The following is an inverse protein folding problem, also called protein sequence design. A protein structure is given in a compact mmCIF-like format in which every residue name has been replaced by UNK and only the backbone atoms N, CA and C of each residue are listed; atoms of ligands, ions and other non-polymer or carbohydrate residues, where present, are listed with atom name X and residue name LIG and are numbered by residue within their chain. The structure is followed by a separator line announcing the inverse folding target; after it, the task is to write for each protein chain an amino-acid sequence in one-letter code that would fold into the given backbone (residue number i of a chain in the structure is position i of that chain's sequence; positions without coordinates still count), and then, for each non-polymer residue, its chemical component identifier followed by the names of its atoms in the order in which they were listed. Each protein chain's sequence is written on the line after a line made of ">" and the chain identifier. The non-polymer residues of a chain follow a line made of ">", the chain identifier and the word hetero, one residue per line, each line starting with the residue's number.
data_IF_551240557030
#
_entry.id   IF_551240557030
#
_cell.length_a   1.000
_cell.length_b   1.000
_cell.length_c   1.000
_cell.angle_alpha   90.00
_cell.angle_beta   90.00
_cell.angle_gamma   90.00
#
_symmetry.space_group_name_H-M   'P 1'
#
loop_
_entity.id
_entity.type
_entity.pdbx_description
1 polymer ?
#
# COMPACT_ATOMS: atom_id res chain seq x y z
N UNK A 1 -14.29 -14.01 -82.85
CA UNK A 1 -13.31 -14.75 -82.10
C UNK A 1 -12.73 -13.71 -80.96
N UNK A 2 -13.52 -14.51 -80.09
CA UNK A 2 -13.50 -13.69 -78.36
C UNK A 2 -12.32 -12.56 -78.35
N UNK A 3 -12.47 -11.54 -77.31
CA UNK A 3 -10.74 -10.50 -76.56
C UNK A 3 -11.75 -11.28 -75.35
N UNK A 4 -10.24 -11.88 -74.29
CA UNK A 4 -10.33 -12.19 -73.12
C UNK A 4 -8.92 -11.48 -72.64
N UNK A 5 -9.20 -10.30 -71.91
CA UNK A 5 -8.57 -9.47 -71.15
C UNK A 5 -8.09 -10.92 -69.73
N UNK A 6 -6.81 -11.00 -69.46
CA UNK A 6 -6.22 -11.29 -68.30
C UNK A 6 -6.17 -10.48 -67.19
N UNK A 7 -6.97 -10.84 -66.33
CA UNK A 7 -7.12 -10.13 -65.09
C UNK A 7 -5.78 -9.93 -63.80
N UNK A 8 -5.14 -9.16 -63.59
CA UNK A 8 -4.14 -8.90 -62.87
C UNK A 8 -4.02 -9.76 -61.29
N UNK A 9 -3.20 -10.80 -60.61
CA UNK A 9 -3.60 -11.37 -59.91
C UNK A 9 -3.90 -10.16 -58.32
N UNK A 10 -5.38 -11.06 -57.41
CA UNK A 10 -5.29 -10.58 -56.58
C UNK A 10 -4.71 -10.10 -55.10
N UNK A 11 -4.25 -9.21 -55.35
CA UNK A 11 -3.48 -8.45 -54.05
C UNK A 11 -4.42 -7.64 -53.55
N UNK A 12 -5.25 -7.89 -53.21
CA UNK A 12 -5.34 -7.76 -51.79
C UNK A 12 -6.38 -8.31 -50.93
N UNK A 13 -5.49 -8.95 -49.33
CA UNK A 13 -6.34 -10.13 -48.81
C UNK A 13 -6.00 -10.17 -47.23
N UNK A 14 -4.77 -9.18 -47.34
CA UNK A 14 -3.88 -9.49 -46.26
C UNK A 14 -3.47 -7.88 -45.24
N UNK A 15 -4.57 -6.94 -45.66
CA UNK A 15 -4.48 -5.54 -45.38
C UNK A 15 -5.86 -5.74 -44.33
N UNK A 16 -6.47 -6.41 -43.75
CA UNK A 16 -7.86 -6.41 -42.89
C UNK A 16 -7.57 -7.09 -41.84
N UNK A 17 -6.53 -7.69 -41.11
CA UNK A 17 -6.07 -8.62 -40.21
C UNK A 17 -5.37 -7.87 -39.15
N UNK A 18 -4.64 -6.68 -39.39
CA UNK A 18 -4.12 -5.94 -38.48
C UNK A 18 -4.91 -4.37 -38.23
N UNK A 19 -5.52 -4.97 -36.71
CA UNK A 19 -5.93 -3.61 -36.48
C UNK A 19 -5.03 -2.29 -36.37
N UNK A 20 -5.20 -1.54 -36.90
CA UNK A 20 -4.89 0.08 -37.37
C UNK A 20 -5.03 0.80 -35.71
N UNK A 21 -5.16 -0.04 -34.49
CA UNK A 21 -5.22 0.35 -33.40
C UNK A 21 -3.50 0.20 -32.08
N UNK A 22 -2.40 -0.12 -33.17
CA UNK A 22 -1.36 -0.01 -32.32
C UNK A 22 -0.77 1.14 -32.52
N UNK A 23 -0.94 2.26 -33.33
CA UNK A 23 -0.78 3.78 -33.15
C UNK A 23 -1.07 4.67 -32.33
N UNK A 24 -1.11 4.13 -31.14
CA UNK A 24 -2.44 4.80 -30.25
C UNK A 24 -1.80 4.91 -28.81
N UNK A 25 -0.88 3.72 -28.02
CA UNK A 25 -0.54 3.70 -26.69
C UNK A 25 0.58 4.46 -26.70
N UNK A 26 0.46 5.29 -25.85
CA UNK A 26 1.21 6.16 -25.25
C UNK A 26 2.66 5.39 -24.86
N UNK A 27 4.03 5.60 -24.94
CA UNK A 27 5.25 5.44 -25.05
C UNK A 27 5.01 5.13 -23.58
N UNK A 28 4.96 5.74 -22.98
CA UNK A 28 4.89 5.76 -21.32
C UNK A 28 3.70 4.45 -20.53
N UNK A 29 2.50 4.76 -21.58
CA UNK A 29 1.48 3.30 -21.05
C UNK A 29 2.24 1.86 -21.23
N UNK A 30 3.01 1.40 -22.61
CA UNK A 30 3.64 0.61 -22.91
C UNK A 30 4.71 0.62 -21.87
N UNK A 31 5.46 1.24 -21.44
CA UNK A 31 6.30 1.00 -20.16
C UNK A 31 5.88 0.94 -19.35
N UNK A 32 4.81 1.40 -18.62
CA UNK A 32 3.93 1.00 -17.40
C UNK A 32 3.68 -0.27 -17.58
N UNK A 33 3.09 -1.02 -18.69
CA UNK A 33 2.40 -1.93 -18.73
C UNK A 33 3.62 -3.57 -19.02
N UNK A 34 4.50 -3.14 -19.12
CA UNK A 34 6.15 -3.63 -19.44
C UNK A 34 6.07 -3.96 -17.98
N UNK A 35 6.42 -2.79 -17.32
CA UNK A 35 6.81 -3.00 -15.64
C UNK A 35 6.05 -3.87 -14.70
N UNK A 36 4.59 -3.85 -15.15
CA UNK A 36 3.75 -4.04 -14.10
C UNK A 36 4.00 -5.92 -14.67
N UNK A 37 4.30 -6.01 -15.96
CA UNK A 37 4.17 -7.61 -16.19
C UNK A 37 5.84 -7.87 -15.79
N UNK A 38 6.31 -7.22 -15.89
CA UNK A 38 8.10 -7.32 -14.85
C UNK A 38 8.09 -7.76 -13.91
N UNK A 39 7.52 -7.11 -13.05
CA UNK A 39 7.20 -7.30 -11.52
C UNK A 39 6.14 -8.33 -10.45
N UNK A 40 5.33 -8.17 -11.89
CA UNK A 40 4.16 -9.67 -11.44
C UNK A 40 4.75 -10.81 -11.96
N UNK A 41 6.08 -10.98 -12.60
CA UNK A 41 6.58 -11.94 -12.88
C UNK A 41 7.84 -12.18 -11.58
N UNK A 42 8.27 -11.15 -11.39
CA UNK A 42 9.27 -11.35 -10.44
C UNK A 42 8.52 -11.65 -8.45
N UNK A 43 7.60 -10.94 -8.46
CA UNK A 43 6.22 -11.47 -6.91
C UNK A 43 5.86 -12.58 -7.42
N UNK A 44 5.50 -13.56 -8.50
CA UNK A 44 5.19 -14.91 -8.63
C UNK A 44 6.33 -15.99 -8.44
N UNK A 45 7.57 -15.07 -9.05
CA UNK A 45 9.12 -16.14 -8.10
C UNK A 45 8.93 -16.20 -6.89
N UNK A 46 8.58 -14.83 -5.82
CA UNK A 46 9.02 -14.86 -5.10
C UNK A 46 7.95 -15.01 -3.79
N UNK A 47 6.77 -15.39 -4.21
CA UNK A 47 5.17 -16.14 -3.66
C UNK A 47 5.66 -17.01 -2.50
N UNK A 48 6.37 -18.05 -3.22
CA UNK A 48 6.48 -19.17 -1.63
C UNK A 48 7.16 -18.51 -0.64
N UNK A 49 8.00 -17.94 -0.97
CA UNK A 49 8.75 -17.13 0.36
C UNK A 49 8.14 -16.40 1.09
N UNK A 50 7.10 -15.98 0.96
CA UNK A 50 5.97 -15.11 1.26
C UNK A 50 4.90 -15.69 2.26
N UNK A 51 4.48 -16.98 1.85
CA UNK A 51 3.46 -17.94 2.24
C UNK A 51 3.42 -17.83 4.07
N UNK A 52 4.91 -18.19 4.77
CA UNK A 52 4.82 -18.36 6.03
C UNK A 52 5.25 -17.14 6.68
N UNK A 53 3.87 -17.20 7.79
CA UNK A 53 4.12 -15.75 8.71
C UNK A 53 5.75 -15.77 9.29
N UNK A 54 5.93 -14.19 9.79
CA UNK A 54 7.00 -14.27 10.38
C UNK A 54 6.84 -14.42 11.70
N UNK A 55 7.57 -15.63 11.62
CA UNK A 55 8.00 -15.86 13.53
C UNK A 55 8.23 -14.80 13.80
N UNK A 56 7.64 -14.25 14.89
CA UNK A 56 8.19 -13.33 15.87
C UNK A 56 9.75 -13.95 16.01
N UNK A 57 10.57 -13.00 15.80
CA UNK A 57 12.08 -13.13 16.56
C UNK A 57 11.45 -12.49 18.24
N UNK A 58 11.46 -13.61 18.39
CA UNK A 58 12.00 -13.83 19.73
C UNK A 58 13.39 -12.82 20.12
N UNK A 59 13.34 -11.41 19.89
CA UNK A 59 14.49 -11.01 20.43
C UNK A 59 15.08 -11.45 21.53
N UNK A 60 15.83 -12.42 21.33
CA UNK A 60 16.73 -12.81 22.33
C UNK A 60 17.23 -11.68 22.94
N UNK A 61 16.78 -11.38 24.22
CA UNK A 61 18.43 -10.04 24.62
C UNK A 61 19.33 -11.51 24.91
N UNK A 62 20.11 -10.95 23.63
CA UNK A 62 20.99 -11.47 23.92
C UNK A 62 22.20 -11.16 25.67
N UNK A 63 22.86 -11.67 25.74
CA UNK A 63 23.31 -11.02 27.39
C UNK A 63 23.39 -10.00 27.91
N UNK A 64 22.89 -9.33 28.41
CA UNK A 64 23.13 -8.30 29.28
C UNK A 64 23.97 -7.43 29.15
N UNK A 65 24.08 -6.37 28.44
CA UNK A 65 25.69 -5.72 28.28
C UNK A 65 25.91 -5.56 29.85
N UNK A 66 27.34 -6.02 30.13
CA UNK A 66 27.32 -5.07 31.48
C UNK A 66 26.85 -3.84 31.74
N UNK A 67 26.89 -4.02 33.19
CA UNK A 67 25.94 -2.43 33.84
C UNK A 67 27.28 -1.37 33.20
N UNK A 68 26.87 -0.74 32.62
CA UNK A 68 27.62 0.82 32.01
C UNK A 68 28.04 0.74 31.07
N UNK A 69 27.59 -0.42 30.18
CA UNK A 69 27.86 -0.30 27.88
C UNK A 69 27.02 0.96 28.24
N UNK A 70 27.05 2.02 27.50
CA UNK A 70 26.19 2.92 27.14
C UNK A 70 25.21 2.46 25.76
N UNK A 71 24.07 2.31 26.03
CA UNK A 71 23.05 2.48 24.89
C UNK A 71 23.01 3.01 23.75
N UNK A 72 23.76 2.90 22.92
CA UNK A 72 23.33 4.24 21.84
C UNK A 72 22.19 4.55 21.54
N UNK A 73 21.80 5.72 21.95
CA UNK A 73 20.13 5.82 21.60
C UNK A 73 19.85 5.32 20.29
N UNK A 74 18.82 4.32 20.60
CA UNK A 74 17.93 3.95 19.80
C UNK A 74 17.09 4.79 19.43
N UNK A 75 17.40 5.28 18.25
CA UNK A 75 16.39 6.64 17.83
C UNK A 75 15.12 5.73 18.11
N UNK A 76 14.19 6.35 18.50
CA UNK A 76 12.37 5.84 19.43
C UNK A 76 11.87 6.16 17.69
N UNK A 77 12.30 5.77 16.54
CA UNK A 77 11.26 5.41 15.49
C UNK A 77 10.24 4.53 15.80
N UNK A 78 8.71 4.54 15.88
CA UNK A 78 7.71 3.52 15.96
C UNK A 78 7.69 2.58 14.76
N UNK A 79 7.43 1.51 15.38
CA UNK A 79 7.54 0.44 14.42
C UNK A 79 6.48 0.11 13.34
N UNK A 80 6.97 -0.54 12.26
CA UNK A 80 6.18 -0.26 11.09
C UNK A 80 5.79 -1.58 10.55
N UNK A 81 4.37 -1.37 10.44
CA UNK A 81 3.59 -2.29 9.68
C UNK A 81 2.98 -2.73 8.55
N UNK A 82 3.29 -3.60 7.86
CA UNK A 82 3.00 -3.81 6.15
C UNK A 82 2.09 -4.74 6.16
N UNK A 83 1.08 -4.06 5.20
CA UNK A 83 -0.18 -4.89 5.18
C UNK A 83 -0.52 -5.24 3.33
N UNK A 84 -0.76 -6.28 3.32
CA UNK A 84 -0.67 -7.05 1.77
C UNK A 84 -1.81 -6.65 1.28
N UNK A 85 -2.26 -6.71 -0.30
CA UNK A 85 -3.48 -6.47 -0.91
C UNK A 85 -3.92 -8.33 -1.12
N UNK A 86 -5.31 -8.37 -1.80
CA UNK A 86 -5.99 -9.07 -2.35
C UNK A 86 -5.08 -9.98 -2.81
N UNK A 87 -5.33 -11.82 -2.15
CA UNK A 87 -4.49 -12.68 -2.91
C UNK A 87 -3.38 -12.57 -2.58
N UNK A 88 -2.28 -11.85 -2.04
CA UNK A 88 -0.30 -11.46 -2.22
C UNK A 88 -0.33 -12.12 -0.72
N UNK A 89 0.46 -11.82 -0.42
CA UNK A 89 1.81 -12.04 0.92
C UNK A 89 2.56 -11.07 0.82
N UNK A 90 3.37 -11.03 2.34
CA UNK A 90 4.42 -9.77 2.59
C UNK A 90 5.59 -10.40 1.61
N UNK A 91 5.83 -10.71 0.59
CA UNK A 91 6.48 -10.91 -0.55
C UNK A 91 6.79 -9.43 -1.18
N UNK A 92 5.40 -9.15 -1.50
CA UNK A 92 5.24 -7.83 -2.19
C UNK A 92 6.08 -6.47 -1.77
N UNK A 93 6.32 -6.56 -0.29
CA UNK A 93 7.61 -5.85 0.41
C UNK A 93 8.36 -5.76 0.29
N UNK A 94 9.75 -7.07 -0.31
CA UNK A 94 10.53 -7.33 -0.17
C UNK A 94 11.34 -5.88 -0.19
N UNK A 95 11.01 -5.38 -1.93
CA UNK A 95 11.96 -3.87 -1.74
C UNK A 95 11.76 -2.81 -1.19
N UNK A 96 10.65 -2.40 -0.73
CA UNK A 96 10.27 -1.68 0.34
C UNK A 96 10.47 -1.82 1.62
N UNK A 97 10.73 -3.24 1.99
CA UNK A 97 10.94 -3.26 3.53
C UNK A 97 12.93 -3.35 3.41
N UNK A 98 13.47 -3.85 2.47
CA UNK A 98 15.24 -3.47 2.48
C UNK A 98 15.52 -2.32 2.00
N UNK A 99 14.62 -1.25 1.69
CA UNK A 99 14.68 0.52 1.36
C UNK A 99 14.21 1.13 2.54
N UNK A 100 13.07 0.80 3.64
CA UNK A 100 13.23 1.12 5.37
C UNK A 100 14.16 0.46 6.12
N UNK A 101 14.67 -1.04 5.71
CA UNK A 101 15.93 -1.07 6.94
C UNK A 101 17.25 -0.49 6.71
N UNK A 102 17.17 -0.02 5.14
CA UNK A 102 18.74 0.64 4.48
C UNK A 102 18.75 1.89 5.58
N UNK A 103 17.54 2.32 5.81
CA UNK A 103 17.27 3.79 6.54
C UNK A 103 16.87 3.96 7.55
N UNK A 104 17.14 2.89 8.61
CA UNK A 104 17.49 2.85 9.98
C UNK A 104 16.06 1.89 10.30
N UNK A 105 15.23 2.24 9.78
CA UNK A 105 14.10 1.44 10.37
C UNK A 105 13.83 0.03 10.85
N UNK A 106 14.38 -0.12 11.76
CA UNK A 106 14.68 -1.69 12.39
C UNK A 106 13.62 -2.69 12.33
N UNK A 107 12.44 -2.04 13.13
CA UNK A 107 11.21 -2.50 13.60
C UNK A 107 10.67 -3.07 12.21
N UNK A 108 10.30 -3.65 11.58
CA UNK A 108 9.01 -3.71 10.25
C UNK A 108 8.67 -5.27 10.47
N UNK A 109 7.57 -5.18 9.90
CA UNK A 109 6.25 -6.62 10.35
C UNK A 109 5.43 -7.09 9.37
N UNK A 110 5.84 -7.54 9.01
CA UNK A 110 4.85 -7.71 7.59
C UNK A 110 3.91 -8.68 7.88
N UNK A 111 2.50 -8.47 8.10
CA UNK A 111 1.77 -9.49 8.34
C UNK A 111 0.29 -9.88 6.95
N UNK A 112 0.58 -11.16 7.16
CA UNK A 112 -0.26 -12.13 6.10
C UNK A 112 -1.73 -11.94 6.88
N UNK A 113 -2.81 -11.65 6.50
CA UNK A 113 -4.30 -12.16 6.80
C UNK A 113 -4.29 -13.76 6.03
N UNK A 114 -5.65 -13.83 6.98
CA UNK A 114 -5.56 -15.43 6.27
C UNK A 114 -6.45 -14.89 5.38
N UNK A 115 -6.17 -15.80 3.94
CA UNK A 115 -7.00 -15.81 2.90
C UNK A 115 -8.12 -16.69 2.74
N UNK A 116 -8.73 -16.94 3.66
CA UNK A 116 -10.34 -17.31 4.41
C UNK A 116 -10.79 -15.99 5.06
N UNK A 117 -9.87 -15.03 5.23
CA UNK A 117 -10.84 -13.93 6.02
C UNK A 117 -11.64 -13.09 4.49
N UNK A 118 -13.30 -13.23 4.29
CA UNK A 118 -14.13 -12.95 3.34
C UNK A 118 -14.61 -11.61 3.97
N UNK A 119 -14.14 -10.96 5.12
CA UNK A 119 -14.24 -9.46 5.34
C UNK A 119 -13.62 -8.59 5.85
N UNK A 120 -13.75 -7.20 5.67
CA UNK A 120 -12.95 -6.22 6.35
C UNK A 120 -12.83 -5.75 7.11
N UNK A 121 -13.73 -6.04 8.48
CA UNK A 121 -13.87 -5.52 9.35
C UNK A 121 -13.13 -6.56 10.30
N UNK A 122 -13.59 -7.71 9.96
CA UNK A 122 -12.75 -9.01 10.90
C UNK A 122 -11.19 -9.02 10.51
N UNK A 123 -10.86 -8.54 9.26
CA UNK A 123 -9.82 -8.48 9.35
C UNK A 123 -9.37 -7.32 9.82
N UNK A 124 -9.49 -5.91 10.09
CA UNK A 124 -9.37 -5.03 10.57
C UNK A 124 -9.09 -5.15 12.29
N UNK A 125 -10.11 -5.86 13.23
CA UNK A 125 -10.27 -6.19 14.43
C UNK A 125 -9.17 -7.06 14.38
N UNK A 126 -8.71 -8.50 13.56
CA UNK A 126 -7.46 -8.51 13.63
C UNK A 126 -6.07 -7.89 13.24
N UNK A 127 -6.07 -6.98 12.69
CA UNK A 127 -5.19 -6.16 12.81
C UNK A 127 -4.90 -5.05 13.74
N UNK A 128 -5.59 -5.12 14.94
CA UNK A 128 -5.87 -4.01 15.84
C UNK A 128 -5.42 -4.92 16.96
N UNK A 129 -5.57 -6.12 17.03
CA UNK A 129 -4.93 -7.05 18.07
C UNK A 129 -3.14 -7.66 17.99
N UNK A 130 -2.87 -7.58 16.26
CA UNK A 130 -1.76 -7.60 16.13
C UNK A 130 -0.83 -6.30 16.01
N UNK A 131 -1.61 -4.84 16.12
CA UNK A 131 -0.75 -3.79 16.94
C UNK A 131 -0.56 -3.57 18.40
N UNK A 132 -1.57 -3.99 18.61
CA UNK A 132 -1.51 -4.08 20.15
C UNK A 132 -0.44 -4.72 20.76
N UNK A 133 -0.22 -6.44 19.98
CA UNK A 133 0.68 -7.21 20.60
C UNK A 133 2.50 -6.60 20.22
N UNK A 134 2.22 -5.63 18.75
CA UNK A 134 3.36 -5.11 18.34
C UNK A 134 3.64 -3.94 19.34
N UNK A 135 3.04 -3.24 20.01
CA UNK A 135 3.17 -2.29 20.74
C UNK A 135 3.68 -2.37 22.05
N UNK A 136 2.89 -3.89 22.93
CA UNK A 136 3.70 -4.49 24.03
C UNK A 136 4.86 -5.01 24.11
N UNK A 137 5.11 -5.55 22.69
CA UNK A 137 6.50 -6.25 22.32
C UNK A 137 7.79 -5.15 22.34
N UNK A 138 7.22 -4.03 21.62
CA UNK A 138 8.30 -3.19 21.16
C UNK A 138 8.04 -2.07 22.38
N UNK A 139 7.28 -1.83 23.10
CA UNK A 139 7.12 -0.88 24.39
C UNK A 139 7.02 0.76 23.24
N UNK A 140 6.89 0.54 21.97
CA UNK A 140 6.39 1.96 21.40
C UNK A 140 4.78 1.85 21.43
N UNK A 141 4.34 3.37 21.68
CA UNK A 141 2.83 3.44 22.00
C UNK A 141 1.91 3.43 21.19
N UNK A 142 2.58 3.74 19.20
CA UNK A 142 2.00 4.05 18.70
C UNK A 142 2.97 3.04 17.53
N UNK A 143 2.10 3.26 16.53
CA UNK A 143 3.00 1.82 15.03
C UNK A 143 2.83 3.29 14.06
N UNK A 144 3.51 2.71 13.22
CA UNK A 144 3.20 3.61 11.42
C UNK A 144 2.62 2.40 10.88
N UNK A 145 1.85 2.39 9.64
CA UNK A 145 1.12 1.63 8.62
C UNK A 145 1.69 1.58 7.48
N UNK A 146 1.90 0.86 7.07
CA UNK A 146 1.82 0.81 5.15
C UNK A 146 1.09 -0.38 4.31
N UNK A 147 -0.63 -0.27 4.24
CA UNK A 147 -1.03 -0.86 3.35
C UNK A 147 -1.00 -0.57 1.56
N UNK A 148 -0.84 -1.80 0.84
CA UNK A 148 -0.82 -1.46 -0.31
C UNK A 148 -2.45 -2.23 -0.61
N UNK A 149 -3.21 -1.75 -1.81
CA UNK A 149 -4.61 -2.20 -2.30
C UNK A 149 -5.24 -2.84 -1.15
N UNK A 150 -5.96 -3.37 -1.09
CA UNK A 150 -6.86 -3.57 0.09
C UNK A 150 -6.51 -3.37 1.86
N UNK A 151 -5.08 -4.22 1.76
CA UNK A 151 -4.62 -3.91 2.63
C UNK A 151 -4.22 -2.19 3.23
N UNK A 152 -4.45 -1.48 2.88
CA UNK A 152 -4.57 -0.19 2.89
C UNK A 152 -6.01 -0.20 3.59
N UNK A 153 -7.15 -0.40 2.86
CA UNK A 153 -8.35 -0.49 3.33
C UNK A 153 -8.66 -1.10 4.64
N UNK A 154 -8.52 -2.16 4.68
CA UNK A 154 -8.10 -2.80 6.25
C UNK A 154 -7.68 -1.84 7.31
N UNK A 155 -6.57 -1.53 6.88
CA UNK A 155 -6.27 -0.59 8.53
C UNK A 155 -6.26 0.24 7.96
N UNK A 156 -7.00 1.40 7.08
CA UNK A 156 -7.94 2.86 7.07
C UNK A 156 -9.08 2.10 7.82
N UNK A 157 -9.74 1.22 7.99
CA UNK A 157 -11.30 0.69 8.79
C UNK A 157 -10.93 0.84 10.18
N UNK A 158 -9.75 0.06 10.37
CA UNK A 158 -9.16 0.38 12.04
C UNK A 158 -8.93 1.23 12.46
N UNK A 159 -8.34 2.40 11.66
CA UNK A 159 -7.75 3.83 12.37
C UNK A 159 -9.29 4.30 12.44
N UNK A 160 -9.81 4.41 11.40
CA UNK A 160 -10.95 5.13 11.26
C UNK A 160 -12.06 4.68 11.98
N UNK A 161 -12.61 3.71 12.25
CA UNK A 161 -14.04 2.77 12.69
C UNK A 161 -13.66 2.29 13.95
N UNK A 162 -12.42 1.34 14.70
CA UNK A 162 -12.34 0.68 15.55
C UNK A 162 -11.50 1.73 16.55
N UNK A 163 -11.02 3.18 16.52
CA UNK A 163 -10.70 3.38 17.77
C UNK A 163 -9.33 3.40 17.47
N UNK A 164 -8.62 2.68 16.22
CA UNK A 164 -6.91 2.49 15.38
C UNK A 164 -6.42 3.77 15.73
N UNK A 165 -7.10 4.76 15.58
CA UNK A 165 -6.50 6.19 16.20
C UNK A 165 -5.37 6.39 17.01
N UNK A 166 -5.72 5.55 17.94
CA UNK A 166 -5.10 5.68 18.94
C UNK A 166 -3.71 5.25 19.07
N UNK A 167 -3.80 4.17 18.14
CA UNK A 167 -2.18 3.77 17.73
C UNK A 167 -1.53 3.89 16.85
N UNK A 168 -2.44 4.02 15.59
CA UNK A 168 -1.50 4.47 14.51
C UNK A 168 -1.34 5.75 14.04
N UNK A 169 0.16 6.17 14.04
CA UNK A 169 0.35 7.39 14.20
C UNK A 169 0.26 8.11 12.24
N UNK A 170 0.86 7.17 11.95
CA UNK A 170 0.41 7.27 10.09
C UNK A 170 0.57 5.86 9.73
N UNK A 171 -0.74 6.36 8.52
CA UNK A 171 -0.96 5.13 7.86
C UNK A 171 -0.67 5.81 6.30
N UNK A 172 0.00 5.22 5.61
CA UNK A 172 0.25 5.29 4.24
C UNK A 172 0.03 4.42 3.30
N UNK A 173 -0.56 4.47 2.16
CA UNK A 173 -1.75 3.81 1.25
C UNK A 173 -0.54 3.58 -0.06
N UNK A 174 -0.98 3.11 -0.99
CA UNK A 174 -0.59 2.36 -2.17
C UNK A 174 -1.88 1.84 -3.09
N UNK A 175 -2.21 2.60 -3.68
CA UNK A 175 -3.36 2.10 -4.57
C UNK A 175 -4.59 1.82 -4.15
N UNK A 176 -4.94 2.34 -3.09
CA UNK A 176 -6.01 1.74 -1.73
C UNK A 176 -7.01 1.90 -2.56
N UNK A 177 -8.07 1.54 -2.70
CA UNK A 177 -9.46 1.80 -3.45
C UNK A 177 -10.39 2.21 -2.22
N UNK A 178 -10.18 3.34 -1.52
CA UNK A 178 -10.62 4.40 -0.79
C UNK A 178 -12.03 4.76 -0.79
N UNK A 179 -12.43 4.97 -2.29
CA UNK A 179 -13.78 5.45 -2.59
C UNK A 179 -14.42 3.93 -3.47
N UNK A 180 -13.65 3.04 -3.66
CA UNK A 180 -13.95 1.62 -4.10
C UNK A 180 -13.43 0.90 -5.71
N UNK A 181 -13.65 0.41 -6.38
CA UNK A 181 -13.40 0.02 -7.77
C UNK A 181 -14.05 -0.88 -8.35
N UNK A 182 -13.99 -0.47 -10.17
CA UNK A 182 -14.79 -1.11 -10.66
C UNK A 182 -14.50 -2.01 -11.70
N UNK A 183 -13.43 -2.88 -11.24
CA UNK A 183 -12.20 -3.41 -12.30
C UNK A 183 -12.58 -4.86 -11.48
N UNK A 184 -13.33 -4.96 -10.80
CA UNK A 184 -13.42 -6.48 -10.44
C UNK A 184 -14.68 -7.61 -10.99
N UNK A 185 -14.96 -7.57 -11.94
CA UNK A 185 -15.95 -8.20 -13.00
C UNK A 185 -15.79 -10.08 -12.50
N UNK A 186 -14.31 -10.21 -12.68
CA UNK A 186 -14.52 -11.24 -12.72
C UNK A 186 -14.08 -12.06 -11.35
N UNK A 187 -13.72 -10.76 -9.96
CA UNK A 187 -13.53 -11.21 -8.85
C UNK A 187 -14.85 -11.18 -8.21
N UNK A 188 -16.10 -10.86 -8.52
CA UNK A 188 -17.16 -10.90 -8.03
C UNK A 188 -17.34 -12.03 -7.23
N UNK A 189 -17.32 -13.06 -7.26
CA UNK A 189 -17.48 -14.50 -6.25
C UNK A 189 -16.74 -14.36 -5.44
N UNK A 190 -15.34 -13.64 -4.83
CA UNK A 190 -15.33 -13.56 -3.55
C UNK A 190 -16.10 -12.28 -2.45
N UNK A 191 -16.31 -12.76 -1.42
CA UNK A 191 -16.94 -11.70 -0.35
C UNK A 191 -16.71 -9.97 -0.36
N UNK A 192 -14.84 -10.58 -0.32
CA UNK A 192 -13.84 -9.02 -0.05
C UNK A 192 -14.15 -8.07 -0.76
N UNK A 193 -13.94 -8.71 -2.22
CA UNK A 193 -13.90 -8.11 -3.64
C UNK A 193 -15.18 -7.36 -3.63
N UNK A 194 -16.24 -8.17 -3.04
CA UNK A 194 -17.72 -7.21 -3.11
C UNK A 194 -17.90 -5.80 -2.29
N UNK A 195 -16.98 -6.26 -1.09
CA UNK A 195 -16.79 -4.89 -0.01
C UNK A 195 -15.88 -3.47 -0.80
N UNK A 196 -15.02 -3.73 -1.49
CA UNK A 196 -14.44 -3.08 -2.23
C UNK A 196 -15.00 -2.40 -3.45
N UNK A 197 -16.46 -2.72 -3.87
CA UNK A 197 -17.31 -1.99 -4.95
C UNK A 197 -17.67 -0.71 -4.62
N UNK A 198 -17.75 0.63 -5.05
CA UNK A 198 -18.37 1.60 -4.94
C UNK A 198 -19.45 1.29 -4.71
N UNK A 199 -20.26 2.39 -3.47
CA UNK A 199 -21.47 2.05 -2.55
C UNK A 199 -21.91 0.77 -1.59
N UNK A 200 -20.34 0.07 -1.66
CA UNK A 200 -20.76 -1.09 -0.58
C UNK A 200 -20.98 -0.35 0.84
N UNK A 201 -21.87 -1.20 1.74
CA UNK A 201 -21.82 -0.99 3.15
C UNK A 201 -20.53 -0.08 3.82
N UNK A 202 -19.56 -1.05 3.30
CA UNK A 202 -17.84 -0.73 3.91
C UNK A 202 -17.58 0.53 3.55
N UNK A 203 -18.24 1.08 2.11
CA UNK A 203 -17.45 2.30 1.64
C UNK A 203 -18.05 3.19 2.58
N UNK A 204 -19.90 2.94 2.23
CA UNK A 204 -20.20 3.98 3.33
C UNK A 204 -19.87 4.22 4.23
N UNK A 205 -20.10 3.23 5.13
CA UNK A 205 -19.20 3.00 6.80
C UNK A 205 -18.03 4.00 6.65
N UNK A 206 -17.24 3.91 5.51
CA UNK A 206 -16.13 5.22 5.43
C UNK A 206 -16.30 6.32 5.26
N UNK A 207 -17.40 6.39 4.63
CA UNK A 207 -18.12 7.77 4.32
C UNK A 207 -18.86 8.64 5.29
N UNK A 208 -19.03 7.80 5.91
CA UNK A 208 -19.65 8.37 7.25
C UNK A 208 -18.86 9.12 8.07
N UNK A 209 -19.00 10.56 9.21
CA UNK A 209 -18.20 11.36 10.03
C UNK A 209 -17.46 10.74 10.92
N UNK A 210 -15.91 11.16 10.71
CA UNK A 210 -14.85 10.67 11.67
C UNK A 210 -14.41 11.56 12.14
N UNK A 211 -15.16 12.23 13.23
CA UNK A 211 -14.68 13.68 13.67
C UNK A 211 -13.64 12.90 15.31
N UNK A 212 -12.37 13.13 15.36
CA UNK A 212 -11.18 13.27 16.21
C UNK A 212 -10.40 12.02 15.81
N UNK A 213 -10.26 11.58 14.38
CA UNK A 213 -9.62 10.22 13.75
C UNK A 213 -7.54 11.43 13.55
N UNK A 214 -6.96 11.52 14.27
CA UNK A 214 -5.48 11.79 14.57
C UNK A 214 -4.68 11.28 13.71
N UNK A 215 -4.83 10.05 13.09
CA UNK A 215 -4.08 9.21 12.11
C UNK A 215 -4.21 10.19 10.99
N UNK A 216 -2.43 9.92 10.90
CA UNK A 216 -2.16 11.00 9.84
C UNK A 216 -2.07 10.12 8.43
N UNK A 217 -2.76 10.75 6.99
CA UNK A 217 -2.81 9.60 5.94
C UNK A 217 -2.18 10.21 4.86
N UNK A 218 -1.44 9.39 4.66
CA UNK A 218 -0.41 9.51 3.22
C UNK A 218 -1.04 8.28 2.21
N UNK A 219 -1.82 9.03 0.99
CA UNK A 219 -1.98 8.01 -0.21
C UNK A 219 -1.28 8.42 -0.96
N UNK A 220 -0.49 7.24 -1.66
CA UNK A 220 0.20 7.45 -3.20
C UNK A 220 -1.42 6.49 -3.85
N UNK A 221 -1.70 7.49 -5.25
CA UNK A 221 -2.20 6.95 -6.32
C UNK A 221 -1.72 7.05 -7.47
N UNK A 222 -1.80 5.98 -8.63
CA UNK A 222 -1.25 6.52 -10.03
C UNK A 222 -2.23 6.46 -11.11
N UNK A 223 -2.00 7.47 -12.21
CA UNK A 223 -2.61 7.67 -12.75
C UNK A 223 -2.85 6.98 -14.37
N UNK A 224 -1.93 5.15 -13.73
CA UNK A 224 -1.80 4.41 -15.12
C UNK A 224 -1.95 3.24 -13.69
N UNK A 225 -2.82 3.32 -12.76
CA UNK A 225 -3.03 2.57 -11.96
C UNK A 225 -4.27 1.83 -12.37
N UNK A 226 -4.33 0.70 -13.13
CA UNK A 226 -5.78 0.18 -13.94
C UNK A 226 -6.62 -0.31 -12.90
N UNK A 227 -6.47 -1.02 -12.01
CA UNK A 227 -7.39 -1.78 -10.70
C UNK A 227 -7.90 -0.59 -10.01
N UNK A 228 -8.01 0.66 -10.42
CA UNK A 228 -8.51 1.71 -9.81
C UNK A 228 -9.16 2.62 -11.19
N UNK A 229 -10.49 2.67 -10.94
CA UNK A 229 -11.61 3.53 -12.01
C UNK A 229 -12.86 3.40 -11.57
N UNK A 230 -12.39 5.19 -11.25
CA UNK A 230 -11.31 6.22 -12.05
C UNK A 230 -10.14 6.09 -10.71
N UNK A 231 -8.98 6.30 -11.02
CA UNK A 231 -7.71 6.39 -10.64
C UNK A 231 -7.91 7.18 -9.23
N UNK A 232 -8.33 8.17 -9.23
CA UNK A 232 -8.92 9.36 -7.82
C UNK A 232 -9.59 8.42 -7.02
N UNK A 233 -10.18 7.40 -7.08
CA UNK A 233 -10.71 6.46 -5.81
C UNK A 233 -9.79 6.01 -5.12
N UNK A 234 -8.14 6.24 -5.44
CA UNK A 234 -7.12 5.67 -4.65
C UNK A 234 -6.94 7.23 -3.82
N UNK A 235 -7.38 8.34 -3.76
CA UNK A 235 -7.46 9.40 -3.22
C UNK A 235 -8.14 9.22 -1.21
N UNK A 236 -7.79 9.58 -0.53
CA UNK A 236 -8.09 9.56 0.59
C UNK A 236 -9.24 10.86 0.86
N UNK A 237 -10.62 10.88 0.36
CA UNK A 237 -11.15 12.47 -0.24
C UNK A 237 -11.98 12.38 1.36
N UNK A 238 -11.62 12.92 2.38
CA UNK A 238 -12.92 12.84 3.43
C UNK A 238 -12.90 14.47 4.32
N UNK A 239 -13.77 14.82 4.82
CA UNK A 239 -13.45 16.40 5.62
C UNK A 239 -12.81 16.01 6.87
N UNK A 240 -12.98 14.82 7.51
CA UNK A 240 -12.56 14.79 9.24
C UNK A 240 -11.08 14.36 9.36
N UNK A 241 -10.63 13.83 7.78
CA UNK A 241 -9.47 13.02 7.97
C UNK A 241 -8.28 14.17 7.62
N UNK A 242 -6.61 14.15 8.23
CA UNK A 242 -5.88 14.14 8.42
C UNK A 242 -5.45 13.78 6.83
N UNK A 243 -5.63 14.02 5.64
CA UNK A 243 -5.09 13.23 4.18
C UNK A 243 -4.65 14.15 3.80
N UNK A 244 -3.07 13.63 3.26
CA UNK A 244 -2.04 14.19 1.88
C UNK A 244 -2.37 13.35 0.26
N UNK A 245 -2.98 13.56 -0.47
CA UNK A 245 -2.40 12.96 -1.78
C UNK A 245 -1.57 13.20 -2.47
N UNK A 246 -0.49 11.98 -2.78
CA UNK A 246 0.51 12.14 -3.39
C UNK A 246 0.11 11.44 -5.04
N UNK A 247 0.15 11.93 -5.50
CA UNK A 247 0.37 11.22 -7.23
C UNK A 247 1.30 11.09 -7.65
N UNK A 248 1.22 9.44 -7.98
CA UNK A 248 2.76 9.09 -8.84
C UNK A 248 2.48 8.96 -10.21
N UNK A 249 3.38 9.09 -11.08
CA UNK A 249 3.05 8.79 -12.56
C UNK A 249 3.80 7.74 -13.48
N UNK A 250 3.24 6.94 -14.73
CA UNK A 250 4.13 6.65 -15.59
C UNK A 250 4.37 4.95 -14.93
N UNK A 251 3.63 4.30 -13.34
CA UNK A 251 3.34 3.22 -13.21
C UNK A 251 2.23 2.82 -12.65
N UNK A 252 2.02 1.34 -13.04
CA UNK A 252 0.69 0.50 -12.57
C UNK A 252 0.64 0.18 -10.61
N UNK A 253 -0.54 -0.15 -10.57
CA UNK A 253 -0.72 -1.25 -9.10
C UNK A 253 0.66 -1.60 -8.43
N UNK A 254 1.00 -2.76 -9.11
CA UNK A 254 1.83 -3.75 -8.80
C UNK A 254 3.16 -2.76 -8.47
N UNK A 255 3.70 -2.29 -8.92
CA UNK A 255 4.62 -1.32 -8.60
C UNK A 255 4.65 -0.55 -8.10
N UNK A 256 3.62 -0.06 -7.20
CA UNK A 256 3.40 1.00 -6.20
C UNK A 256 4.36 0.61 -4.97
N UNK A 257 4.67 -0.51 -4.57
CA UNK A 257 4.92 -1.37 -3.00
C UNK A 257 6.81 -1.73 -3.48
N UNK A 258 7.00 -1.58 -5.03
CA UNK A 258 8.49 -1.90 -4.79
C UNK A 258 9.21 -0.91 -6.26
N UNK A 259 8.72 0.67 -6.35
CA UNK A 259 9.19 1.33 -7.23
C UNK A 259 10.19 2.49 -5.94
N UNK A 260 11.27 2.68 -6.46
CA UNK A 260 12.17 3.13 -5.69
C UNK A 260 11.53 4.47 -5.26
N UNK A 261 11.23 5.49 -6.08
CA UNK A 261 10.65 6.50 -5.95
C UNK A 261 9.18 6.73 -4.85
N UNK A 262 8.43 5.82 -4.67
CA UNK A 262 7.60 5.58 -3.61
C UNK A 262 8.03 5.39 -2.74
N UNK A 263 8.74 4.41 -2.58
CA UNK A 263 9.24 3.83 -1.58
C UNK A 263 10.67 4.86 -0.89
N UNK A 264 10.94 5.95 -1.55
CA UNK A 264 11.26 7.48 -1.13
C UNK A 264 10.50 8.33 -0.31
N UNK A 265 9.13 8.79 -0.77
CA UNK A 265 8.38 9.28 -0.68
C UNK A 265 7.43 8.58 0.66
N UNK A 266 7.29 6.91 0.83
CA UNK A 266 7.00 6.33 2.46
C UNK A 266 7.66 6.81 3.07
N UNK A 267 9.20 7.02 2.87
CA UNK A 267 10.28 7.53 4.37
C UNK A 267 9.85 8.85 4.53
N UNK A 268 9.84 9.99 3.90
CA UNK A 268 9.39 11.12 3.99
C UNK A 268 8.11 10.95 4.79
N UNK A 269 7.08 10.62 4.10
CA UNK A 269 5.79 10.48 4.91
C UNK A 269 5.92 10.12 6.28
N UNK A 270 6.83 8.67 6.64
CA UNK A 270 7.17 7.96 8.41
C UNK A 270 8.00 9.61 9.02
N UNK A 271 8.96 10.07 8.08
CA UNK A 271 9.74 10.96 9.02
C UNK A 271 9.20 12.15 9.31
N UNK A 272 8.29 12.62 7.83
CA UNK A 272 7.77 14.12 8.53
C UNK A 272 6.73 13.98 10.01
N UNK A 273 5.94 12.82 10.33
CA UNK A 273 5.33 13.15 11.59
C UNK A 273 6.34 13.06 12.67
N UNK A 274 7.92 12.54 12.54
CA UNK A 274 8.44 12.62 13.93
C UNK A 274 9.24 14.20 14.08
N UNK A 275 9.23 15.01 13.40
CA UNK A 275 9.69 16.21 13.09
C UNK A 275 8.41 17.30 13.81
N UNK A 276 6.92 17.09 13.96
CA UNK A 276 5.65 17.80 13.92
C UNK A 276 5.47 17.55 15.65
N UNK A 277 5.91 15.81 15.94
CA UNK A 277 5.82 15.66 17.38
C UNK A 277 7.50 16.09 18.15
N UNK A 278 8.33 15.87 17.36
CA UNK A 278 9.73 16.57 18.03
C UNK A 278 9.37 17.87 18.92
N UNK A 279 8.96 18.89 17.59
CA UNK A 279 8.53 20.43 17.89
C UNK A 279 8.14 20.67 19.30
N UNK A 280 6.67 20.12 19.36
CA UNK A 280 5.77 19.89 20.55
C UNK A 280 6.73 19.81 21.56
N UNK A 281 7.62 19.23 21.76
CA UNK A 281 7.97 18.92 23.01
C UNK A 281 9.36 19.78 23.38
N UNK A 282 9.25 20.51 22.78
CA UNK A 282 10.64 21.49 22.39
C UNK A 282 10.12 23.69 23.45
N UNK A 283 9.19 23.36 23.58
CA UNK A 283 8.58 24.56 24.42
C UNK A 283 8.79 24.33 26.00
N UNK A 284 9.65 24.79 26.28
CA UNK A 284 10.32 25.03 27.70
C UNK A 284 11.50 25.50 27.76
N UNK A 285 11.46 26.49 28.46
CA UNK A 285 12.66 27.13 29.01
C UNK A 285 14.23 27.46 28.17
N UNK A 286 14.21 28.71 28.11
CA UNK A 286 15.29 29.63 28.29
C UNK A 286 14.99 31.27 28.47
N UNK A 287 14.83 31.35 29.66
CA UNK A 287 15.19 32.06 30.37
C UNK A 287 16.78 32.78 31.05
N UNK A 288 17.29 33.66 30.02
CA UNK A 288 18.43 34.03 30.40
C UNK A 288 18.31 35.64 30.70
N UNK A 289 19.34 35.88 32.44
CA UNK A 289 19.12 37.13 33.03
C UNK A 289 20.21 38.27 32.20
#
# INVERSE_FOLDING_TARGET
>A
MKVTRAVPPLFPLCQKLLPDRLAGLSLTLLKATTLELAILVGHLLLYPSGIVAERAEESDPGPLPPDGAARLPIEDRPPVVLLHGFIDNRSVFVLLRRSLAQHGRRQLTSLNYSPLTCDIRTAAELLGRHIEEICARTGSPRVDVVGHSLGGLIARYYAQRLGGDLRVRTLVTLGTPHSGTRVAPLANAHPIVRQMRPGSDLLEELARPAPGCRTRFVSFWSDLDHLMDPPETARVDHPDLLARNVRVSGIGHLALPVHPAVAAGVREALDEAESETGSSARTDGLTVA
#
